data_IF_787442067770
#
_entry.id   IF_787442067770
#
_cell.length_a   1.000
_cell.length_b   1.000
_cell.length_c   1.000
_cell.angle_alpha   90.00
_cell.angle_beta   90.00
_cell.angle_gamma   90.00
#
_symmetry.space_group_name_H-M   'P 1'
#
loop_
_entity.id
_entity.type
_entity.pdbx_description
1 polymer ?
#
# COMPACT_ATOMS: atom_id res chain seq x y z
N UNK A 1 -4.49 2.76 -8.33
CA UNK A 1 -4.10 1.75 -7.50
C UNK A 1 -2.91 2.41 -6.11
N UNK A 2 -3.14 2.29 -5.14
CA UNK A 2 -2.22 2.08 -3.58
C UNK A 2 -1.41 1.12 -3.16
N UNK A 3 -0.06 1.52 -2.99
CA UNK A 3 0.73 0.22 -2.34
C UNK A 3 0.73 0.67 -1.21
N UNK A 4 0.15 -0.07 -0.25
CA UNK A 4 0.58 -0.56 1.00
C UNK A 4 1.73 -1.70 1.12
N UNK A 5 3.13 -1.16 1.83
CA UNK A 5 3.80 -1.99 2.03
C UNK A 5 4.41 -2.51 3.49
N UNK A 6 4.24 -3.61 3.35
CA UNK A 6 5.36 -4.28 4.74
C UNK A 6 6.53 -4.22 4.71
N UNK A 7 7.61 -4.44 5.36
CA UNK A 7 9.11 -4.61 5.15
C UNK A 7 9.78 -4.69 5.95
N UNK A 8 10.39 -5.89 6.67
CA UNK A 8 11.66 -6.36 7.03
C UNK A 8 11.57 -7.70 7.04
N UNK A 9 12.15 -8.88 6.49
CA UNK A 9 12.06 -10.17 7.21
C UNK A 9 10.98 -11.09 7.13
N UNK A 10 9.88 -10.41 6.13
CA UNK A 10 8.38 -11.06 6.74
C UNK A 10 8.55 -13.10 6.62
N UNK A 11 8.43 -13.63 7.68
CA UNK A 11 8.53 -15.09 7.49
C UNK A 11 7.22 -15.46 7.21
N UNK A 12 6.43 -14.72 7.19
CA UNK A 12 4.99 -15.30 6.35
C UNK A 12 5.10 -15.18 4.98
N UNK A 13 5.99 -14.54 4.27
CA UNK A 13 6.19 -14.48 2.84
C UNK A 13 6.84 -15.75 1.83
N UNK A 14 5.80 -16.14 1.58
CA UNK A 14 5.71 -17.55 0.65
C UNK A 14 7.14 -17.19 -0.91
N UNK A 15 7.92 -17.75 -1.33
CA UNK A 15 8.35 -17.51 -2.37
C UNK A 15 7.21 -17.10 -3.59
N UNK A 16 6.10 -17.91 -3.55
CA UNK A 16 5.36 -17.61 -4.65
C UNK A 16 4.65 -15.89 -4.19
N UNK A 17 4.47 -15.54 -2.95
CA UNK A 17 3.94 -14.39 -2.76
C UNK A 17 5.48 -13.08 -3.21
N UNK A 18 6.17 -13.49 -3.12
CA UNK A 18 7.50 -12.97 -2.91
C UNK A 18 7.22 -12.35 -4.77
N UNK A 19 7.10 -13.53 -5.66
CA UNK A 19 6.84 -14.05 -7.07
C UNK A 19 5.72 -12.89 -7.66
N UNK A 20 4.42 -12.81 -7.02
CA UNK A 20 3.50 -12.19 -7.06
C UNK A 20 3.66 -10.94 -7.22
N UNK A 21 4.26 -10.59 -5.72
CA UNK A 21 4.27 -9.14 -5.42
C UNK A 21 5.58 -7.95 -6.56
N UNK A 22 6.61 -8.87 -7.29
CA UNK A 22 7.30 -8.75 -8.29
C UNK A 22 6.69 -8.62 -9.61
N UNK A 23 6.16 -9.52 -10.17
CA UNK A 23 4.93 -9.48 -11.09
C UNK A 23 3.91 -8.16 -11.19
N UNK A 24 3.49 -7.63 -9.75
CA UNK A 24 2.50 -6.77 -9.73
C UNK A 24 3.38 -5.52 -9.90
N UNK A 25 4.90 -5.42 -9.46
CA UNK A 25 5.14 -3.71 -9.09
C UNK A 25 5.53 -4.12 -10.87
N UNK A 26 5.86 -4.84 -11.86
CA UNK A 26 6.28 -4.66 -12.78
C UNK A 26 5.34 -4.33 -13.59
N UNK A 27 4.38 -4.86 -13.35
CA UNK A 27 3.32 -4.38 -14.33
C UNK A 27 2.54 -3.21 -13.93
N UNK A 28 2.46 -2.91 -12.88
CA UNK A 28 2.10 -1.67 -11.92
C UNK A 28 2.66 -0.40 -13.08
N UNK A 29 4.05 -0.86 -13.18
CA UNK A 29 4.94 0.13 -13.91
C UNK A 29 4.79 0.64 -15.24
N UNK A 30 4.08 -0.76 -15.94
CA UNK A 30 3.60 -0.68 -17.40
C UNK A 30 2.52 -0.22 -17.76
N UNK A 31 1.50 -0.97 -17.19
CA UNK A 31 -0.03 -0.70 -17.29
C UNK A 31 -0.86 -0.23 -16.14
N UNK A 32 -1.00 0.14 -15.00
CA UNK A 32 -1.40 0.66 -13.80
C UNK A 32 -1.07 2.34 -13.65
N UNK A 33 -2.25 3.47 -13.43
CA UNK A 33 -1.91 4.73 -12.78
C UNK A 33 -1.82 3.94 -11.56
N UNK A 34 -0.94 4.76 -10.68
CA UNK A 34 -0.34 4.76 -9.57
C UNK A 34 -0.94 6.35 -8.66
N UNK A 35 -1.80 6.03 -7.69
CA UNK A 35 -2.09 6.87 -6.50
C UNK A 35 -1.41 7.45 -5.60
N UNK A 36 -0.56 8.73 -5.34
CA UNK A 36 0.07 9.18 -4.15
C UNK A 36 -0.93 9.86 -3.92
N UNK A 37 -0.14 10.55 -2.69
CA UNK A 37 -0.43 11.89 -2.19
C UNK A 37 0.29 12.74 -2.77
N UNK A 38 -0.13 14.14 -2.58
CA UNK A 38 0.23 15.47 -3.12
C UNK A 38 1.76 15.64 -2.17
N UNK A 39 1.79 15.63 -0.78
CA UNK A 39 2.63 15.66 -0.03
C UNK A 39 3.87 14.97 0.29
N UNK A 40 4.11 13.47 -0.54
CA UNK A 40 5.11 12.34 -0.94
C UNK A 40 5.03 11.41 0.18
N UNK A 41 4.08 11.59 1.61
CA UNK A 41 4.27 10.58 2.63
C UNK A 41 4.11 9.05 2.48
N UNK A 42 3.12 8.91 1.22
CA UNK A 42 3.19 7.63 0.72
C UNK A 42 4.22 7.17 -0.16
N UNK A 43 5.25 8.00 -0.56
CA UNK A 43 6.18 7.64 -1.14
C UNK A 43 7.57 7.59 -0.36
N UNK A 44 7.34 8.88 0.33
CA UNK A 44 7.97 8.49 1.71
C UNK A 44 8.71 7.47 2.35
N UNK A 45 7.04 7.13 2.57
CA UNK A 45 6.98 5.24 3.47
C UNK A 45 7.38 4.27 2.75
N UNK A 46 6.95 3.95 1.50
CA UNK A 46 7.93 2.93 0.52
C UNK A 46 9.16 3.09 0.13
N UNK A 47 10.10 4.03 0.56
CA UNK A 47 11.23 4.64 0.35
C UNK A 47 11.86 4.26 1.76
N UNK A 48 11.72 4.71 2.90
CA UNK A 48 12.04 3.36 4.25
C UNK A 48 12.28 2.13 4.39
N UNK A 49 11.38 1.39 3.42
CA UNK A 49 11.81 -0.14 2.83
C UNK A 49 12.85 -0.19 1.98
N UNK A 50 13.12 0.73 1.31
CA UNK A 50 14.32 0.40 0.04
C UNK A 50 15.92 0.16 0.67
N UNK A 51 16.46 -0.71 0.03
CA UNK A 51 17.62 -0.98 0.54
C UNK A 51 18.79 -0.43 -0.79
N UNK A 52 19.53 0.85 -0.47
CA UNK A 52 20.20 0.62 -1.27
C UNK A 52 21.72 0.57 -1.45
N UNK A 53 21.96 -0.27 -0.83
CA UNK A 53 23.07 -1.85 -0.33
C UNK A 53 22.84 -2.56 -1.44
N UNK A 54 23.96 -3.03 -2.15
CA UNK A 54 24.03 -4.49 -2.72
C UNK A 54 23.83 -3.77 -4.55
N UNK A 55 23.08 -4.93 -4.93
CA UNK A 55 22.10 -4.74 -6.00
C UNK A 55 20.72 -4.18 -6.06
N UNK A 56 20.55 -3.25 -6.64
CA UNK A 56 19.07 -2.63 -6.78
C UNK A 56 17.56 -3.58 -6.86
N UNK A 57 16.91 -3.81 -5.79
CA UNK A 57 15.86 -5.00 -5.50
C UNK A 57 14.99 -4.62 -6.51
N UNK A 58 13.81 -5.03 -6.93
CA UNK A 58 12.77 -4.73 -7.63
C UNK A 58 12.24 -3.87 -7.09
N UNK A 59 11.70 -3.69 -5.38
CA UNK A 59 11.30 -2.65 -4.52
C UNK A 59 12.01 -1.25 -5.24
N UNK A 60 13.22 -1.50 -5.23
CA UNK A 60 13.99 -0.27 -5.26
C UNK A 60 14.66 0.43 -6.97
N UNK A 61 14.14 -0.35 -7.60
CA UNK A 61 13.59 0.10 -9.46
C UNK A 61 12.34 0.60 -9.29
N UNK A 62 11.62 -0.40 -8.51
CA UNK A 62 9.60 0.23 -8.89
C UNK A 62 10.14 1.97 -8.52
N UNK A 63 10.77 2.12 -6.85
CA UNK A 63 10.76 3.61 -6.36
C UNK A 63 11.35 4.82 -7.26
N UNK A 64 12.33 3.95 -8.13
CA UNK A 64 13.32 4.84 -8.67
C UNK A 64 12.18 5.49 -9.99
N UNK A 65 11.62 4.59 -10.60
CA UNK A 65 10.75 4.81 -11.75
C UNK A 65 9.30 5.24 -10.89
N UNK A 66 8.95 4.96 -10.38
CA UNK A 66 7.84 5.50 -9.45
C UNK A 66 7.85 7.33 -9.45
N UNK A 67 9.25 7.47 -8.51
CA UNK A 67 9.17 8.91 -8.55
C UNK A 67 9.88 9.66 -9.49
N UNK A 68 10.56 9.23 -11.01
CA UNK A 68 10.91 9.87 -12.18
C UNK A 68 9.30 10.46 -12.99
N UNK A 69 8.33 9.42 -12.21
CA UNK A 69 7.05 9.58 -13.45
C UNK A 69 6.22 10.18 -12.90
N UNK A 70 6.41 10.57 -11.41
CA UNK A 70 5.24 11.27 -10.27
C UNK A 70 4.79 12.63 -10.84
N UNK A 71 5.39 12.93 -12.30
CA UNK A 71 4.52 14.28 -12.59
C UNK A 71 4.02 13.96 -14.16
N UNK A 72 4.27 12.39 -14.43
CA UNK A 72 3.15 12.26 -15.93
C UNK A 72 1.60 11.48 -14.95
N UNK A 73 0.78 12.75 -15.62
CA UNK A 73 -0.78 12.12 -15.16
C UNK A 73 -1.40 11.19 -15.61
N UNK A 74 -0.67 10.51 -17.04
CA UNK A 74 -0.52 9.43 -17.49
C UNK A 74 -0.12 8.11 -16.70
N UNK A 75 0.42 7.88 -15.82
CA UNK A 75 0.91 6.98 -14.59
C UNK A 75 1.10 7.39 -13.43
N UNK A 76 0.57 8.76 -13.05
CA UNK A 76 0.35 9.06 -11.55
C UNK A 76 -0.88 9.87 -11.63
N UNK A 77 -1.77 9.12 -10.51
CA UNK A 77 -2.69 10.39 -10.00
C UNK A 77 -2.65 10.47 -8.53
N UNK A 78 -2.33 11.99 -8.42
CA UNK A 78 -2.17 12.78 -7.36
C UNK A 78 -3.16 13.24 -6.31
N UNK A 79 -3.32 12.82 -5.23
CA UNK A 79 -4.59 13.44 -4.52
C UNK A 79 -4.24 14.18 -3.04
N UNK A 80 -4.92 15.40 -2.64
CA UNK A 80 -4.81 16.08 -1.73
C UNK A 80 -5.23 15.17 -0.15
N UNK A 81 -4.68 15.15 0.74
CA UNK A 81 -4.85 14.47 1.98
C UNK A 81 -4.66 14.94 3.07
N UNK A 82 -5.51 15.90 4.12
CA UNK A 82 -5.06 17.00 5.08
C UNK A 82 -4.88 16.09 6.36
N UNK A 83 -3.17 16.41 7.08
CA UNK A 83 -2.79 16.19 8.02
C UNK A 83 -3.33 17.02 9.18
N UNK A 84 -3.41 16.15 10.37
CA UNK A 84 -4.05 16.31 11.36
C UNK A 84 -2.82 16.19 12.76
N UNK A 85 -2.52 16.92 13.52
CA UNK A 85 -1.84 16.79 15.06
C UNK A 85 -1.66 15.70 15.65
N UNK A 86 -2.27 14.94 15.19
CA UNK A 86 -1.96 13.46 16.01
C UNK A 86 -1.23 12.76 15.25
N UNK A 87 -0.84 12.87 13.73
CA UNK A 87 -0.36 12.34 12.72
C UNK A 87 -1.21 11.13 12.24
N UNK A 88 -2.35 11.57 12.17
CA UNK A 88 -3.75 10.80 11.14
C UNK A 88 -3.91 12.17 9.95
N UNK A 89 -5.02 11.80 9.17
CA UNK A 89 -5.23 12.66 8.06
C UNK A 89 -7.15 13.10 8.20
N UNK A 90 -7.59 14.24 8.21
CA UNK A 90 -8.53 14.52 8.14
C UNK A 90 -9.55 13.42 7.45
N UNK A 91 -9.43 12.96 6.09
CA UNK A 91 -10.12 12.14 5.37
C UNK A 91 -10.18 10.89 5.95
N UNK A 92 -9.17 10.05 7.10
CA UNK A 92 -9.19 9.10 7.50
C UNK A 92 -10.63 8.96 8.65
N UNK A 93 -11.63 8.15 8.10
CA UNK A 93 -13.22 7.85 8.67
C UNK A 93 -12.82 7.24 10.11
N UNK A 94 -14.06 7.72 10.93
CA UNK A 94 -13.76 7.75 11.90
C UNK A 94 -13.81 6.27 13.01
N UNK A 95 -14.57 5.21 12.01
CA UNK A 95 -14.20 3.84 12.16
C UNK A 95 -13.12 3.37 11.96
N UNK A 96 -12.11 3.86 11.17
CA UNK A 96 -10.74 3.52 10.66
C UNK A 96 -9.85 4.09 11.71
N UNK A 97 -10.32 4.87 12.26
CA UNK A 97 -8.65 5.52 13.36
C UNK A 97 -8.29 4.27 14.23
N UNK A 98 -8.77 3.19 14.45
CA UNK A 98 -8.13 2.01 15.61
C UNK A 98 -6.64 1.09 14.54
N UNK A 99 -6.82 1.80 12.93
CA UNK A 99 -5.62 1.01 12.68
C UNK A 99 -4.38 1.58 12.56
N UNK A 100 -3.61 1.14 12.12
CA UNK A 100 -2.07 1.35 12.30
C UNK A 100 -1.87 3.14 12.04
N UNK A 101 -1.69 4.17 12.53
CA UNK A 101 -1.03 5.38 12.61
C UNK A 101 -0.34 5.19 10.78
N UNK A 102 0.45 4.72 11.10
CA UNK A 102 1.38 4.49 9.52
C UNK A 102 0.46 4.41 8.32
N UNK A 103 -0.90 3.42 8.78
CA UNK A 103 -1.63 3.22 7.43
C UNK A 103 -2.71 4.36 7.15
N UNK A 104 -2.83 5.04 7.84
CA UNK A 104 -3.60 5.75 7.76
C UNK A 104 -3.63 7.32 6.43
N UNK A 105 -2.73 7.16 6.05
CA UNK A 105 -1.89 7.68 4.51
C UNK A 105 -2.62 7.18 3.56
N UNK A 106 -3.06 5.91 3.20
CA UNK A 106 -3.28 4.82 2.42
C UNK A 106 -5.07 5.29 2.45
N UNK A 107 -5.22 5.30 3.56
CA UNK A 107 -7.03 5.04 3.52
C UNK A 107 -7.41 6.75 3.08
N UNK A 108 -6.43 7.83 4.07
CA UNK A 108 -6.94 9.27 3.63
C UNK A 108 -6.73 9.34 2.21
N UNK A 109 -5.86 8.43 1.41
CA UNK A 109 -6.02 8.92 -0.14
C UNK A 109 -6.89 8.02 -1.01
N UNK A 110 -7.43 7.15 0.01
CA UNK A 110 -8.33 6.06 -1.22
C UNK A 110 -9.71 6.82 -0.72
N UNK A 111 -9.74 7.34 0.62
CA UNK A 111 -10.92 8.56 0.44
C UNK A 111 -11.25 9.59 -0.39
N UNK A 112 -9.86 10.19 -0.32
CA UNK A 112 -9.86 11.54 -1.19
C UNK A 112 -9.88 11.29 -2.49
N UNK A 113 -9.33 9.66 -2.81
CA UNK A 113 -9.97 9.30 -4.60
C UNK A 113 -11.18 9.13 -4.69
N UNK A 114 -11.95 9.14 -4.30
CA UNK A 114 -13.86 8.63 -3.64
C UNK A 114 -13.72 6.96 -4.63
N UNK A 115 -12.70 6.12 -3.37
CA UNK A 115 -12.78 4.97 -3.06
C UNK A 115 -12.56 4.38 -4.63
N UNK A 116 -11.93 5.12 -5.34
CA UNK A 116 -11.95 4.23 -7.00
C UNK A 116 -10.63 3.39 -7.29
N UNK A 117 -10.07 3.60 -6.05
CA UNK A 117 -8.33 2.87 -6.37
C UNK A 117 -8.14 2.23 -5.22
N UNK A 118 -8.34 0.74 -5.11
CA UNK A 118 -8.33 -0.51 -4.36
C UNK A 118 -6.57 0.10 -4.07
N UNK A 119 -6.46 -0.21 -2.62
CA UNK A 119 -5.16 -0.71 -1.51
C UNK A 119 -4.46 -2.19 -2.45
N UNK A 120 -3.32 -1.97 -2.48
CA UNK A 120 -3.30 -3.52 -2.97
C UNK A 120 -1.98 -4.18 -1.75
N UNK A 121 -2.66 -4.86 -1.17
CA UNK A 121 -1.47 -5.60 0.15
C UNK A 121 -1.35 -7.11 -0.26
N UNK A 122 -0.11 -7.22 0.01
CA UNK A 122 0.92 -8.22 0.26
C UNK A 122 0.70 -9.40 1.28
N UNK A 123 1.15 -9.03 2.65
CA UNK A 123 0.86 -9.95 3.65
C UNK A 123 1.11 -9.02 4.84
N UNK A 124 0.56 -8.17 5.06
CA UNK A 124 0.46 -7.47 5.85
C UNK A 124 -1.24 -7.78 6.79
N UNK A 125 -1.54 -8.10 7.75
CA UNK A 125 -2.51 -9.15 8.09
C UNK A 125 -3.87 -8.06 8.63
N UNK A 126 -3.18 -6.47 9.37
CA UNK A 126 -4.03 -5.30 9.74
C UNK A 126 -5.16 -5.40 8.38
N UNK A 127 -5.03 -5.04 7.20
CA UNK A 127 -5.76 -4.52 6.02
C UNK A 127 -7.08 -5.92 6.04
N UNK A 128 -6.17 -7.57 6.48
CA UNK A 128 -6.70 -8.12 6.21
C UNK A 128 -8.01 -8.53 7.27
N UNK A 129 -8.08 -8.82 8.64
CA UNK A 129 -8.50 -8.67 9.64
C UNK A 129 -9.04 -7.28 9.57
N UNK A 130 -9.41 -6.09 9.19
CA UNK A 130 -10.01 -5.04 8.92
C UNK A 130 -11.01 -4.93 7.67
N UNK A 131 -11.01 -6.12 6.87
CA UNK A 131 -11.72 -5.78 5.39
C UNK A 131 -13.22 -5.55 5.63
N UNK A 132 -13.83 -6.11 6.72
CA UNK A 132 -15.44 -5.67 6.85
C UNK A 132 -15.97 -3.91 6.87
N UNK A 133 -14.42 -3.61 7.88
CA UNK A 133 -14.70 -1.98 8.38
C UNK A 133 -14.31 -1.35 7.22
N UNK A 134 -12.86 -1.67 5.99
CA UNK A 134 -12.67 -0.91 5.17
C UNK A 134 -13.90 -1.08 3.91
N UNK A 135 -14.17 -2.00 3.76
CA UNK A 135 -15.88 -2.75 3.09
C UNK A 135 -16.96 -1.95 3.41
N UNK A 136 -16.91 -1.87 4.47
CA UNK A 136 -18.20 -0.63 4.80
C UNK A 136 -18.00 0.90 4.23
N UNK A 137 -16.83 1.21 4.03
CA UNK A 137 -16.46 2.68 4.27
C UNK A 137 -15.85 2.51 2.77
N UNK A 138 -16.14 1.60 1.66
CA UNK A 138 -16.29 1.41 0.56
C UNK A 138 -14.85 1.42 -0.22
N UNK A 139 -13.83 0.77 1.14
CA UNK A 139 -12.53 1.05 0.81
C UNK A 139 -12.28 -0.57 0.09
N UNK A 140 -11.76 -0.94 -0.82
CA UNK A 140 -11.49 -2.36 -1.50
C UNK A 140 -10.09 -2.57 -1.42
N UNK A 141 -9.81 -3.79 -0.80
CA UNK A 141 -8.61 -4.18 -0.63
C UNK A 141 -8.02 -5.77 -1.65
N UNK A 142 -7.23 -5.36 -2.25
CA UNK A 142 -6.59 -6.64 -2.91
C UNK A 142 -5.66 -7.16 -2.56
N UNK A 143 -5.61 -8.50 -2.28
CA UNK A 143 -4.96 -9.10 -1.33
C UNK A 143 -4.00 -9.74 -2.39
N UNK A 144 -2.67 -9.67 -2.60
CA UNK A 144 -1.73 -10.28 -4.14
C UNK A 144 -1.33 -11.62 -2.78
N UNK A 145 -1.06 -11.89 -1.92
CA UNK A 145 -0.67 -13.31 -0.91
C UNK A 145 -2.01 -13.79 -0.21
N UNK A 146 -3.22 -14.06 -0.67
CA UNK A 146 -4.17 -13.87 0.88
C UNK A 146 -3.74 -15.49 1.40
N UNK A 147 -2.55 -16.56 0.91
CA UNK A 147 -2.48 -17.56 1.84
C UNK A 147 -1.29 -17.40 2.58
N UNK A 148 -0.50 -16.45 2.52
CA UNK A 148 0.30 -15.87 3.18
C UNK A 148 -0.04 -14.96 4.47
N UNK A 149 -1.59 -14.46 4.42
CA UNK A 149 -2.32 -13.94 5.63
C UNK A 149 -3.27 -15.51 5.88
N UNK A 150 -3.00 -16.33 5.83
CA UNK A 150 -3.87 -17.56 6.48
C UNK A 150 -2.83 -18.38 7.26
N UNK A 151 -2.53 -17.61 8.50
CA UNK A 151 -2.05 -18.17 9.97
C UNK A 151 -3.23 -17.84 11.25
N UNK A 152 -3.34 -19.15 11.79
CA UNK A 152 -3.33 -20.21 12.21
C UNK A 152 -4.64 -20.95 12.38
N UNK A 153 -5.54 -21.74 11.49
CA UNK A 153 -6.11 -23.03 12.42
C UNK A 153 -5.14 -24.20 12.39
N UNK A 154 -4.50 -24.38 13.23
CA UNK A 154 -4.05 -25.16 13.51
C UNK A 154 -4.66 -25.72 14.87
N UNK A 155 -5.90 -27.01 14.72
CA UNK A 155 -6.51 -28.03 15.67
C UNK A 155 -5.35 -28.06 17.08
N UNK A 156 -6.28 -28.11 17.75
CA UNK A 156 -6.75 -28.96 18.70
C UNK A 156 -8.16 -28.37 19.80
#
# INVERSE_FOLDING_TARGET
>A
MLIASDGESTPQATPECVISAIEFLEESLSEKVILLDFGGDILEEYERYCSYSGQPRVRDRFFVELTRRQADVSKVRKVEITPTWDGSYEEVPADLRDFDPSDHKFIASAVADGFRSPIINCVDSDWSHAGDKLGAEGISVIELCPECLKKSIVRQ
#
